data_IF_154328161830
#
_entry.id   IF_154328161830
#
_cell.length_a   1.000
_cell.length_b   1.000
_cell.length_c   1.000
_cell.angle_alpha   90.00
_cell.angle_beta   90.00
_cell.angle_gamma   90.00
#
_symmetry.space_group_name_H-M   'P 1'
#
loop_
_entity.id
_entity.type
_entity.pdbx_description
1 polymer ?
#
# COMPACT_ATOMS: atom_id res chain seq x y z
N UNK A 1 -9.87 -1.58 -19.54
CA UNK A 1 -8.74 -1.60 -19.52
C UNK A 1 -8.23 -1.40 -18.24
N UNK A 2 -8.03 -2.05 -17.12
CA UNK A 2 -7.22 -2.23 -15.76
C UNK A 2 -6.04 -1.83 -15.07
N UNK A 3 -5.46 -0.87 -15.25
CA UNK A 3 -4.19 -0.23 -15.25
C UNK A 3 -3.58 0.99 -15.38
N UNK A 4 -3.22 1.82 -15.15
CA UNK A 4 -2.28 3.06 -15.12
C UNK A 4 -0.91 2.52 -15.79
N UNK A 5 -0.24 3.26 -16.57
CA UNK A 5 1.08 3.11 -17.04
C UNK A 5 2.24 3.74 -15.98
N UNK A 6 1.14 4.43 -15.22
CA UNK A 6 2.78 4.92 -14.18
C UNK A 6 1.97 4.64 -12.49
N UNK A 7 2.46 4.44 -11.62
CA UNK A 7 1.50 4.77 -9.70
C UNK A 7 2.24 5.51 -8.97
N UNK A 8 2.19 5.84 -8.82
CA UNK A 8 3.00 7.44 -7.07
C UNK A 8 2.82 6.40 -5.90
N UNK A 9 3.50 6.65 -4.98
CA UNK A 9 3.85 5.69 -3.86
C UNK A 9 4.26 6.93 -2.95
N UNK A 10 3.21 7.54 -2.17
CA UNK A 10 3.71 8.80 -1.30
C UNK A 10 2.83 8.68 0.24
N UNK A 11 3.39 9.96 0.80
CA UNK A 11 1.98 9.97 1.75
C UNK A 11 1.31 10.49 1.05
N UNK A 12 0.21 10.72 1.83
CA UNK A 12 -0.61 11.93 1.99
C UNK A 12 -0.29 13.19 1.79
N UNK A 13 -0.72 13.86 1.17
CA UNK A 13 -0.16 15.33 0.74
C UNK A 13 -1.80 16.29 0.59
N UNK A 14 -2.63 15.71 0.05
CA UNK A 14 -3.93 16.37 -0.56
C UNK A 14 -4.99 16.67 -0.36
N UNK A 15 -6.00 16.93 0.23
CA UNK A 15 -7.25 16.02 1.04
C UNK A 15 -8.21 15.06 -0.02
N UNK A 16 -8.28 15.19 -1.16
CA UNK A 16 -8.36 14.48 -2.18
C UNK A 16 -8.08 12.90 -2.17
N UNK A 17 -6.85 12.77 -1.92
CA UNK A 17 -5.71 11.21 -1.79
C UNK A 17 -6.63 11.32 -0.33
N UNK A 18 -6.56 11.75 0.48
CA UNK A 18 -7.26 11.20 2.35
C UNK A 18 -8.54 10.87 2.01
N UNK A 19 -9.58 11.64 1.45
CA UNK A 19 -10.74 11.07 1.44
C UNK A 19 -10.94 9.86 0.40
N UNK A 20 -10.21 9.63 -0.98
CA UNK A 20 -10.58 8.20 -1.62
C UNK A 20 -9.59 7.12 -0.82
N UNK A 21 -8.72 7.30 0.27
CA UNK A 21 -7.93 6.19 0.87
C UNK A 21 -9.04 5.90 1.63
N UNK A 22 -9.59 6.53 3.02
CA UNK A 22 -10.69 6.59 3.24
C UNK A 22 -11.75 5.67 3.03
N UNK A 23 -11.78 6.07 1.60
CA UNK A 23 -13.21 5.37 0.36
C UNK A 23 -12.80 3.68 0.10
N UNK A 24 -11.65 3.52 0.01
CA UNK A 24 -10.98 2.62 -0.29
C UNK A 24 -10.91 1.49 0.88
N UNK A 25 -10.38 1.97 2.38
CA UNK A 25 -10.47 1.52 3.08
C UNK A 25 -11.92 0.82 3.26
N UNK A 26 -13.32 1.63 3.24
CA UNK A 26 -14.18 1.25 3.76
C UNK A 26 -14.46 -0.16 2.35
N UNK A 27 -14.52 0.29 1.45
CA UNK A 27 -14.79 -0.82 0.00
C UNK A 27 -13.77 -2.56 0.73
N UNK A 28 -12.79 -2.33 0.92
CA UNK A 28 -11.83 -3.23 0.99
C UNK A 28 -12.37 -4.05 2.61
N UNK A 29 -12.66 -3.27 3.86
CA UNK A 29 -12.96 -3.86 4.90
C UNK A 29 -14.12 -3.89 5.35
N UNK A 30 -15.14 -3.49 4.68
CA UNK A 30 -16.47 -3.83 4.61
C UNK A 30 -17.14 -3.87 4.51
N UNK A 31 -17.11 -3.99 2.76
CA UNK A 31 -17.84 -4.27 1.93
C UNK A 31 -17.05 -5.47 0.79
N UNK A 32 -16.29 -6.29 1.46
CA UNK A 32 -15.31 -6.67 0.69
C UNK A 32 -14.65 -7.67 1.48
N UNK A 33 -14.30 -7.65 2.44
CA UNK A 33 -13.75 -8.78 3.82
C UNK A 33 -15.12 -8.48 4.46
N UNK A 34 -15.96 -7.93 4.62
CA UNK A 34 -16.95 -7.85 5.98
C UNK A 34 -16.44 -7.87 7.98
N UNK A 35 -15.34 -6.66 7.41
CA UNK A 35 -14.78 -7.36 8.88
C UNK A 35 -15.39 -6.40 9.67
N UNK A 36 -15.88 -4.89 9.17
CA UNK A 36 -16.24 -4.27 9.49
C UNK A 36 -18.43 -3.87 9.04
N UNK A 37 -19.34 -3.30 10.08
CA UNK A 37 -20.17 -3.26 9.74
C UNK A 37 -20.74 -2.22 8.80
N UNK A 38 -20.03 -1.07 9.45
CA UNK A 38 -20.05 0.53 8.63
C UNK A 38 -19.16 1.10 8.17
N UNK A 39 -18.01 1.61 9.21
CA UNK A 39 -16.58 2.20 9.08
C UNK A 39 -15.50 1.26 9.48
N UNK A 40 -14.07 1.24 9.07
CA UNK A 40 -13.01 0.75 9.97
C UNK A 40 -12.52 2.01 10.76
N UNK A 41 -13.05 3.28 10.65
CA UNK A 41 -12.14 4.49 11.23
C UNK A 41 -12.22 4.22 12.85
N UNK A 42 -10.97 4.01 13.59
CA UNK A 42 -10.69 4.53 15.23
C UNK A 42 -10.38 5.71 15.09
N UNK A 43 -9.37 5.50 16.46
CA UNK A 43 -9.28 6.90 17.38
C UNK A 43 -7.42 7.33 16.69
N UNK A 44 -7.30 5.92 16.12
CA UNK A 44 -5.55 6.17 15.68
C UNK A 44 -5.62 7.18 14.39
N UNK A 45 -6.87 7.19 12.99
CA UNK A 45 -6.87 8.05 12.34
C UNK A 45 -6.55 9.15 12.36
N UNK A 46 -6.82 9.71 13.40
CA UNK A 46 -6.84 11.25 14.30
C UNK A 46 -5.39 11.17 13.98
N UNK A 47 -4.03 10.41 14.48
CA UNK A 47 -2.80 10.57 14.62
C UNK A 47 -1.94 9.63 13.82
N UNK A 48 -2.89 8.88 13.04
CA UNK A 48 -1.75 8.13 11.85
C UNK A 48 -1.35 9.17 11.14
N UNK A 49 -0.20 8.75 10.10
CA UNK A 49 0.47 9.31 8.90
C UNK A 49 -0.35 8.16 7.88
N UNK A 50 -0.81 8.57 6.85
CA UNK A 50 -1.71 7.88 5.72
C UNK A 50 -0.78 7.80 4.82
N UNK A 51 -0.80 7.10 3.44
CA UNK A 51 -0.17 6.75 2.45
C UNK A 51 -1.07 6.33 1.36
N UNK A 52 -0.30 6.70 0.43
CA UNK A 52 -1.06 6.09 -0.71
C UNK A 52 -0.58 6.06 -2.30
N UNK A 53 -1.18 4.83 -2.69
CA UNK A 53 -0.28 4.15 -3.93
C UNK A 53 -1.42 5.13 -5.31
N UNK A 54 -1.48 5.54 -5.76
CA UNK A 54 -1.80 6.98 -6.87
C UNK A 54 -1.75 6.42 -8.47
N UNK A 55 -2.88 6.03 -9.13
CA UNK A 55 -2.79 5.69 -10.38
C UNK A 55 -2.48 6.87 -11.33
N UNK A 56 -1.59 7.06 -12.19
CA UNK A 56 -1.23 8.29 -13.03
C UNK A 56 -1.20 7.90 -14.26
N UNK A 57 -2.21 8.97 -14.86
CA UNK A 57 -2.44 9.14 -16.31
C UNK A 57 -1.90 10.20 -16.85
N UNK A 58 -0.92 10.35 -17.43
CA UNK A 58 -0.68 11.78 -19.01
C UNK A 58 -0.05 13.06 -17.48
N UNK A 59 0.42 12.10 -16.69
CA UNK A 59 1.56 12.72 -15.52
C UNK A 59 0.57 13.14 -14.40
N UNK A 60 -0.40 12.89 -14.55
CA UNK A 60 -1.67 13.71 -13.65
C UNK A 60 -2.00 12.25 -12.72
N UNK A 61 -2.08 12.38 -11.14
CA UNK A 61 -3.00 11.95 -10.28
C UNK A 61 -4.16 11.47 -10.34
N UNK A 62 -4.98 10.70 -11.09
CA UNK A 62 -6.27 10.55 -10.99
C UNK A 62 -7.47 9.75 -9.69
N UNK A 63 -6.84 8.32 -9.08
CA UNK A 63 -7.15 7.83 -8.02
C UNK A 63 -6.39 7.19 -6.95
N UNK A 64 -6.81 7.07 -5.91
CA UNK A 64 -6.09 6.11 -4.88
C UNK A 64 -6.39 4.54 -5.04
N UNK A 65 -5.13 3.98 -5.62
CA UNK A 65 -5.34 2.38 -6.03
C UNK A 65 -5.14 1.71 -4.74
N UNK A 66 -4.31 2.48 -3.78
CA UNK A 66 -3.86 1.49 -2.58
C UNK A 66 -3.30 2.65 -1.83
N UNK A 67 -3.89 1.77 -0.41
CA UNK A 67 -3.45 2.91 0.82
C UNK A 67 -2.76 2.18 2.13
N UNK A 68 -1.90 2.24 3.42
CA UNK A 68 -1.61 1.78 4.55
C UNK A 68 -1.58 3.03 5.20
N UNK A 69 -1.70 2.72 6.45
CA UNK A 69 -1.06 3.64 7.76
C UNK A 69 -0.93 2.99 8.60
N UNK A 70 0.28 4.13 8.94
CA UNK A 70 1.77 4.08 10.01
C UNK A 70 1.41 4.85 11.02
N UNK A 71 1.65 4.43 12.39
CA UNK A 71 1.43 5.47 14.03
C UNK A 71 2.43 5.27 14.75
N UNK A 72 2.68 6.28 15.44
CA UNK A 72 3.51 6.07 17.17
C UNK A 72 3.17 5.66 18.31
N UNK A 73 2.65 4.42 18.78
CA UNK A 73 2.05 4.53 19.68
C UNK A 73 2.86 5.01 20.95
N UNK A 74 4.19 4.33 21.04
CA UNK A 74 5.10 4.96 21.95
C UNK A 74 6.74 5.07 21.00
N UNK A 75 7.70 6.23 21.55
CA UNK A 75 8.65 6.38 20.98
C UNK A 75 9.54 5.14 20.33
N UNK A 76 10.07 5.15 19.36
CA UNK A 76 10.48 4.42 19.01
C UNK A 76 9.68 2.92 18.05
N UNK A 77 8.57 3.04 18.52
CA UNK A 77 7.59 1.72 18.34
C UNK A 77 6.81 2.32 17.17
N UNK A 78 6.65 1.50 16.10
CA UNK A 78 5.70 1.47 14.87
C UNK A 78 5.32 0.52 14.40
N UNK A 79 3.90 1.24 13.99
CA UNK A 79 2.95 -0.02 13.71
C UNK A 79 2.51 0.25 12.30
N UNK A 80 2.75 -0.59 11.38
CA UNK A 80 1.35 -0.96 9.99
C UNK A 80 0.40 -1.53 10.11
N UNK A 81 -0.97 -0.34 9.82
CA UNK A 81 -2.06 -1.00 9.52
C UNK A 81 -3.06 -0.73 8.59
N UNK A 82 -3.99 -1.12 8.73
CA UNK A 82 -4.94 -0.85 7.26
C UNK A 82 -4.73 -0.88 5.78
N UNK A 83 -3.87 -1.75 5.54
CA UNK A 83 -3.00 -2.14 4.27
C UNK A 83 -4.37 -2.33 2.72
N UNK A 84 -4.75 -1.82 1.83
CA UNK A 84 -5.63 -2.29 1.77
C UNK A 84 -5.25 -1.53 -0.01
N UNK A 85 -5.21 -2.86 -1.15
CA UNK A 85 -4.79 -2.53 -2.69
C UNK A 85 -6.81 -2.57 -3.30
N UNK A 86 -7.69 -2.32 -3.90
CA UNK A 86 -8.10 -2.13 -5.22
C UNK A 86 -8.18 -3.06 -5.68
N UNK A 87 -8.92 -4.26 -5.91
CA UNK A 87 -8.63 -5.16 -6.22
C UNK A 87 -8.52 -5.39 -8.38
N UNK A 88 -9.05 -3.98 -8.46
CA UNK A 88 -8.77 -4.25 -10.46
C UNK A 88 -7.10 -4.02 -9.95
N UNK A 89 -6.32 -3.54 -9.41
CA UNK A 89 -5.14 -3.30 -9.24
C UNK A 89 -4.42 -4.54 -8.75
N UNK A 90 -4.97 -5.03 -8.00
CA UNK A 90 -4.18 -6.21 -7.45
C UNK A 90 -3.31 -7.55 -8.38
N UNK A 91 -3.57 -7.01 -9.50
CA UNK A 91 -2.71 -8.13 -10.45
C UNK A 91 -1.36 -7.42 -10.67
N UNK A 92 -1.07 -5.96 -10.38
CA UNK A 92 0.14 -5.22 -11.03
C UNK A 92 0.94 -5.93 -9.14
N UNK A 93 0.33 -6.69 -8.40
CA UNK A 93 1.78 -7.30 -7.63
C UNK A 93 2.24 -6.37 -6.82
N UNK A 94 3.21 -5.35 -7.61
CA UNK A 94 3.90 -4.76 -6.38
C UNK A 94 3.27 -3.12 -5.33
N UNK A 95 2.22 -3.21 -5.81
CA UNK A 95 1.55 -1.90 -5.09
C UNK A 95 1.33 -2.12 -3.47
N UNK A 96 0.93 -2.99 -2.89
CA UNK A 96 0.99 -3.56 -1.72
C UNK A 96 2.57 -3.66 -1.21
N UNK A 97 3.85 -4.40 -1.73
CA UNK A 97 4.73 -4.35 -1.25
C UNK A 97 5.57 -2.95 -1.34
N UNK A 98 5.12 -2.00 -2.06
CA UNK A 98 6.21 -0.52 -2.11
C UNK A 98 5.10 0.18 -1.06
N UNK A 99 4.05 0.22 -0.62
CA UNK A 99 3.19 0.74 0.24
C UNK A 99 3.91 0.31 1.66
N UNK A 100 4.24 -0.95 1.72
CA UNK A 100 4.85 -1.61 2.83
C UNK A 100 6.24 -1.03 3.12
N UNK A 101 7.16 -1.00 1.81
CA UNK A 101 8.65 -0.64 2.16
C UNK A 101 8.37 0.92 2.33
N UNK A 102 7.65 1.96 1.93
CA UNK A 102 7.13 2.78 2.20
C UNK A 102 6.92 3.88 3.51
N UNK A 103 6.06 2.59 4.25
CA UNK A 103 5.87 2.86 5.56
C UNK A 103 6.92 2.12 6.61
N UNK A 104 7.54 1.12 6.48
CA UNK A 104 8.54 1.19 7.18
C UNK A 104 9.89 2.51 7.09
N UNK A 105 9.99 2.28 5.75
CA UNK A 105 11.14 2.95 5.64
C UNK A 105 11.01 4.75 6.17
N UNK A 106 10.02 4.92 5.69
CA UNK A 106 9.32 6.29 6.55
C UNK A 106 9.80 6.38 7.52
N UNK A 107 9.10 5.48 8.31
CA UNK A 107 8.83 5.19 10.06
C UNK A 107 10.23 5.19 10.23
N UNK A 108 11.66 4.80 9.67
CA UNK A 108 12.77 4.12 9.67
C UNK A 108 13.53 5.72 10.14
N UNK A 109 13.15 6.48 8.84
CA UNK A 109 13.90 8.00 8.81
C UNK A 109 13.56 8.87 10.04
N UNK A 110 12.27 8.13 10.91
CA UNK A 110 11.28 9.05 11.89
C UNK A 110 11.97 8.53 13.59
N UNK A 111 13.61 7.99 13.28
CA UNK A 111 13.82 6.90 14.90
C UNK A 111 12.71 5.96 15.17
N UNK A 112 12.03 4.78 13.93
CA UNK A 112 11.53 3.62 14.46
C UNK A 112 12.93 3.15 14.82
N UNK A 113 12.80 2.08 16.14
CA UNK A 113 13.73 1.24 16.53
C UNK A 113 13.18 -0.45 16.29
N UNK A 114 11.61 -0.14 16.28
CA UNK A 114 11.04 -1.40 16.12
C UNK A 114 9.31 -1.14 15.00
N UNK A 115 9.55 -2.02 14.52
CA UNK A 115 7.87 -2.07 13.45
C UNK A 115 7.24 -2.80 13.14
N UNK A 116 6.11 -3.19 13.46
CA UNK A 116 5.26 -4.24 13.79
C UNK A 116 3.96 -4.05 12.90
N UNK A 117 3.27 -4.99 12.42
CA UNK A 117 1.95 -5.24 11.82
C UNK A 117 1.12 -6.48 12.15
N UNK A 118 -0.18 -6.63 12.46
CA UNK A 118 -0.98 -7.80 12.36
C UNK A 118 -1.36 -7.64 11.19
N UNK A 119 -0.60 -9.03 10.73
CA UNK A 119 -1.14 -9.29 9.16
C UNK A 119 -1.99 -10.70 9.29
N UNK A 120 -3.32 -10.15 8.09
CA UNK A 120 -3.89 -11.75 7.88
C UNK A 120 -2.94 -12.74 7.36
N UNK A 121 -3.63 -13.94 7.68
CA UNK A 121 -2.51 -15.17 7.75
C UNK A 121 -2.36 -15.11 6.23
N UNK A 122 -3.05 -15.20 5.78
CA UNK A 122 -2.92 -15.48 4.07
C UNK A 122 -1.78 -14.82 3.09
N UNK A 123 -1.71 -13.48 4.05
CA UNK A 123 -0.46 -12.68 3.68
C UNK A 123 0.36 -12.67 4.17
N UNK A 124 0.80 -13.51 5.48
CA UNK A 124 1.95 -13.91 5.31
C UNK A 124 3.21 -14.53 5.06
N UNK A 125 2.99 -15.24 4.53
CA UNK A 125 4.12 -15.28 2.83
C UNK A 125 4.67 -14.61 2.24
N UNK A 126 3.66 -13.20 1.72
CA UNK A 126 4.07 -12.06 0.97
C UNK A 126 5.20 -11.05 2.04
N UNK A 127 5.17 -11.13 3.28
CA UNK A 127 5.34 -10.65 4.28
C UNK A 127 7.03 -10.50 4.88
N UNK A 128 6.96 -12.42 4.98
CA UNK A 128 8.04 -12.95 4.89
C UNK A 128 9.40 -12.90 3.54
N UNK A 129 8.88 -12.80 2.58
CA UNK A 129 9.77 -12.20 1.40
C UNK A 129 10.29 -11.00 1.62
N UNK A 130 9.39 -10.32 2.04
CA UNK A 130 9.88 -8.73 2.52
C UNK A 130 10.87 -8.04 3.78
N UNK A 131 11.04 -9.93 4.25
CA UNK A 131 12.22 -9.49 5.58
C UNK A 131 11.51 -9.13 7.06
N UNK A 132 10.08 -9.84 6.88
CA UNK A 132 9.38 -9.96 8.74
C UNK A 132 9.56 -11.08 9.28
N UNK A 133 9.69 -10.96 10.54
CA UNK A 133 9.65 -12.59 11.28
C UNK A 133 8.28 -12.43 11.67
N UNK A 134 7.90 -13.80 11.78
CA UNK A 134 6.75 -14.19 12.82
C UNK A 134 7.14 -14.57 14.11
N UNK A 135 6.24 -13.33 15.02
CA UNK A 135 6.66 -13.15 16.36
C UNK A 135 5.02 -14.25 17.40
N UNK A 136 4.14 -13.67 16.75
CA UNK A 136 2.52 -14.92 17.36
C UNK A 136 1.75 -14.36 16.44
N UNK A 137 1.13 -16.12 16.35
CA UNK A 137 -0.30 -15.82 15.84
C UNK A 137 -1.40 -15.50 16.94
N UNK A 138 -2.44 -14.54 16.34
CA UNK A 138 -3.53 -14.00 16.91
C UNK A 138 -4.98 -14.22 16.15
N UNK A 139 -6.28 -14.11 16.85
CA UNK A 139 -7.27 -13.91 16.13
C UNK A 139 -7.74 -12.62 16.63
N UNK A 140 -8.24 -12.27 15.25
CA UNK A 140 -8.43 -10.85 15.43
C UNK A 140 -10.54 -10.76 14.57
N UNK A 141 -11.04 -10.40 15.17
CA UNK A 141 -12.73 -10.44 14.32
C UNK A 141 -12.72 -11.69 14.04
N UNK A 142 -12.39 -12.81 14.17
CA UNK A 142 -12.78 -13.92 13.74
C UNK A 142 -11.60 -14.12 12.63
N UNK A 143 -10.95 -14.07 12.43
CA UNK A 143 -9.83 -13.95 10.83
C UNK A 143 -8.18 -13.78 12.04
N UNK A 144 -7.79 -15.27 11.56
CA UNK A 144 -6.33 -15.77 11.91
C UNK A 144 -5.51 -14.14 11.40
N UNK A 145 -4.40 -13.84 12.02
CA UNK A 145 -3.39 -12.96 11.87
C UNK A 145 -2.34 -13.58 12.56
N UNK A 146 -1.52 -13.37 11.85
CA UNK A 146 -0.04 -13.27 12.29
C UNK A 146 0.98 -11.99 12.95
N UNK A 147 1.03 -11.86 14.30
CA UNK A 147 1.96 -10.80 15.00
C UNK A 147 3.37 -10.67 14.45
N UNK A 148 3.37 -9.74 13.49
CA UNK A 148 4.58 -9.63 12.96
C UNK A 148 5.99 -8.26 12.63
N UNK A 149 6.95 -8.39 12.55
CA UNK A 149 7.60 -7.28 13.06
C UNK A 149 9.04 -7.37 11.50
N UNK A 150 9.36 -6.13 11.12
CA UNK A 150 9.72 -5.69 9.99
C UNK A 150 11.13 -5.59 10.63
N UNK A 151 12.42 -6.09 9.71
CA UNK A 151 13.61 -6.08 9.77
C UNK A 151 13.97 -4.98 9.15
N UNK A 152 14.73 -3.92 10.58
CA UNK A 152 15.09 -2.68 9.89
C UNK A 152 16.32 -2.66 9.15
N UNK A 153 16.94 -3.08 9.26
CA UNK A 153 18.36 -3.30 8.00
C UNK A 153 17.82 -3.50 6.96
N UNK A 154 17.19 -4.42 6.43
CA UNK A 154 16.18 -4.16 4.79
C UNK A 154 15.59 -3.12 4.72
N UNK A 155 15.14 -2.11 5.38
CA UNK A 155 14.53 -0.85 5.17
C UNK A 155 15.17 0.15 5.18
N UNK A 156 16.09 0.87 4.13
CA UNK A 156 16.91 2.04 4.68
C UNK A 156 15.98 3.20 4.76
N UNK A 157 16.34 4.03 5.56
CA UNK A 157 15.65 5.25 5.99
C UNK A 157 14.93 6.60 4.50
N UNK A 158 14.01 6.65 4.61
CA UNK A 158 13.11 7.36 3.64
C UNK A 158 12.97 8.61 4.35
N UNK A 159 13.53 9.67 4.00
CA UNK A 159 13.22 10.99 4.38
C UNK A 159 12.33 11.98 3.62
N UNK A 160 12.79 11.38 2.48
CA UNK A 160 11.33 12.24 1.98
C UNK A 160 9.89 11.66 0.86
N UNK A 161 9.08 11.12 1.74
CA UNK A 161 7.92 10.40 1.80
C UNK A 161 6.96 11.36 1.24
N UNK A 162 7.05 12.46 1.27
CA UNK A 162 5.81 13.47 0.20
C UNK A 162 6.22 13.49 -0.99
N UNK A 163 7.26 13.47 -1.45
CA UNK A 163 7.40 13.67 -3.13
C UNK A 163 6.92 12.17 -3.91
N UNK A 164 7.18 10.82 -3.02
CA UNK A 164 6.44 9.66 -3.67
C UNK A 164 7.98 9.33 -4.64
N UNK A 165 7.46 7.89 -4.72
CA UNK A 165 8.25 7.12 -6.12
C UNK A 165 7.22 6.51 -6.88
N UNK A 166 7.89 6.58 -8.00
CA UNK A 166 7.56 6.67 -9.08
C UNK A 166 7.61 4.75 -9.31
N UNK A 167 6.63 4.42 -9.94
CA UNK A 167 6.55 2.84 -10.59
C UNK A 167 5.81 2.28 -11.78
N UNK A 168 6.67 1.97 -12.70
CA UNK A 168 5.99 1.76 -14.05
C UNK A 168 4.67 0.66 -13.34
N UNK A 169 3.37 0.62 -14.15
CA UNK A 169 2.63 -0.21 -14.26
C UNK A 169 2.82 -1.41 -15.70
N UNK A 170 2.29 -2.46 -14.86
CA UNK A 170 2.35 -3.73 -15.94
C UNK A 170 1.15 -3.12 -16.73
N UNK A 171 1.49 -2.92 -18.01
CA UNK A 171 0.46 -2.36 -19.47
C UNK A 171 0.49 -4.03 -19.68
N UNK A 172 -0.73 -4.17 -20.25
CA UNK A 172 -1.08 -5.28 -21.20
C UNK A 172 -0.42 -5.44 -22.57
N UNK A 173 -0.01 -6.69 -21.89
CA UNK A 173 1.17 -7.14 -23.57
C UNK A 173 -0.05 -6.83 -24.66
N UNK A 174 0.48 -6.02 -25.49
CA UNK A 174 -0.32 -5.87 -26.93
C UNK A 174 0.16 -6.87 -27.52
N UNK A 175 -1.38 -7.96 -28.79
CA UNK A 175 -1.28 -8.91 -28.95
C UNK A 175 -0.02 -8.87 -30.06
N UNK A 176 0.79 -9.61 -30.32
CA UNK A 176 2.11 -9.33 -31.40
C UNK A 176 0.95 -9.13 -33.17
N UNK A 177 -0.30 -9.22 -32.93
CA UNK A 177 -1.19 -8.96 -34.40
C UNK A 177 -1.19 -7.87 -34.23
N UNK A 178 -1.09 -6.86 -33.78
CA UNK A 178 -1.34 -5.07 -33.63
C UNK A 178 0.30 -4.29 -33.71
N UNK A 179 1.18 -4.91 -33.76
CA UNK A 179 2.27 -4.24 -33.84
C UNK A 179 2.40 -3.89 -35.60
N UNK A 180 1.88 -3.91 -36.98
CA UNK A 180 2.55 -4.08 -38.16
C UNK A 180 1.41 -2.78 -38.48
N UNK A 181 0.78 -1.93 -37.33
CA UNK A 181 -0.03 -1.06 -38.07
C UNK A 181 0.47 0.23 -37.69
N UNK A 182 1.49 0.43 -36.68
CA UNK A 182 2.14 1.84 -36.55
C UNK A 182 3.39 1.76 -37.47
N UNK A 183 3.47 0.92 -38.44
CA UNK A 183 4.50 1.46 -39.42
C UNK A 183 4.36 1.96 -40.73
N UNK A 184 2.90 2.35 -41.27
CA UNK A 184 2.50 2.54 -42.16
C UNK A 184 1.83 4.01 -42.65
N UNK A 185 2.60 4.86 -41.44
CA UNK A 185 2.13 6.48 -41.62
C UNK A 185 3.59 6.92 -41.97
N UNK A 186 3.96 6.31 -42.15
CA UNK A 186 5.79 6.81 -42.68
C UNK A 186 6.19 7.02 -43.95
N UNK A 187 5.12 6.89 -44.85
CA UNK A 187 5.55 6.72 -46.23
C UNK A 187 5.11 7.72 -47.29
#
# INVERSE_FOLDING_TARGET
MSGYPEYTIKWVTLPWERRQAYALRQRVFCQEQGLFEQHDLDEIDNQAKLLVALGTLAGWHEEVVGTVRIHQPRPGIWFGSRLAVDDRFRRQGQLGPMLIRLAVSSAHALGCKEFYAHVQQQNEPLFKRMHWRTLDSITLRGIPHAFMQADLTHYPPCHDPLSGMVLGGRLPRVPAELAPLMMRVAG
#
